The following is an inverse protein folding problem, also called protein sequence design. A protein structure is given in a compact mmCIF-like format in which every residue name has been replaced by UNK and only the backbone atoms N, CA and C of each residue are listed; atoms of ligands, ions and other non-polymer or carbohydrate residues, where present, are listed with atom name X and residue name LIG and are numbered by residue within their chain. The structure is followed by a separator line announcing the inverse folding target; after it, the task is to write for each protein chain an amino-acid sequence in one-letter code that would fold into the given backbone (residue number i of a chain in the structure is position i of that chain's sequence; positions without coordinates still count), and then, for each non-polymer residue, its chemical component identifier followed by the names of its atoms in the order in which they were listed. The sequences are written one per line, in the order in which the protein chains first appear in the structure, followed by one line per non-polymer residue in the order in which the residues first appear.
data_IF_463908833116
#
_entry.id   IF_463908833116
#
_cell.length_a   1.000
_cell.length_b   1.000
_cell.length_c   1.000
_cell.angle_alpha   90.00
_cell.angle_beta   90.00
_cell.angle_gamma   90.00
#
_symmetry.space_group_name_H-M   'P 1'
#
loop_
_entity.id
_entity.type
_entity.pdbx_description
1 polymer ?
#
# COMPACT_ATOMS: atom_id res chain seq x y z
N UNK A 1 1.86 5.34 -17.82
CA UNK A 1 2.06 5.04 -15.87
C UNK A 1 3.22 4.90 -15.86
N UNK A 2 3.80 5.61 -15.20
CA UNK A 2 5.52 5.10 -15.25
C UNK A 2 5.00 4.36 -13.49
N UNK A 3 5.32 2.88 -13.83
CA UNK A 3 5.82 1.95 -12.83
C UNK A 3 6.42 2.46 -12.01
N UNK A 4 6.29 2.58 -10.49
CA UNK A 4 6.53 3.76 -9.38
C UNK A 4 7.42 2.68 -8.72
N UNK A 5 9.04 2.51 -9.21
CA UNK A 5 10.07 1.66 -8.66
C UNK A 5 10.49 2.06 -7.36
N UNK A 6 10.70 0.79 -6.74
CA UNK A 6 11.60 1.33 -5.35
C UNK A 6 12.71 2.46 -4.87
N UNK A 7 13.29 2.31 -5.78
CA UNK A 7 14.32 3.57 -6.17
C UNK A 7 13.52 5.04 -5.93
N UNK A 8 12.61 5.07 -6.62
CA UNK A 8 12.00 6.24 -6.89
C UNK A 8 10.81 6.77 -5.81
N UNK A 9 10.54 4.92 -4.83
CA UNK A 9 9.90 5.64 -3.98
C UNK A 9 10.80 6.37 -2.72
N UNK A 10 11.94 5.39 -2.64
CA UNK A 10 13.11 6.36 -1.47
C UNK A 10 13.06 7.08 -1.44
N UNK A 11 13.34 8.01 -2.60
CA UNK A 11 13.92 9.36 -2.98
C UNK A 11 12.69 10.17 -2.71
N UNK A 12 11.62 9.72 -2.29
CA UNK A 12 10.42 10.58 -1.99
C UNK A 12 10.17 10.21 -0.72
N UNK A 13 10.14 9.36 -0.56
CA UNK A 13 9.80 9.20 1.09
C UNK A 13 10.29 8.08 2.02
N UNK A 14 11.42 8.57 2.82
CA UNK A 14 12.63 8.06 3.49
C UNK A 14 12.03 7.14 4.32
N UNK A 15 12.38 6.19 5.20
CA UNK A 15 11.98 5.26 6.34
C UNK A 15 11.57 6.14 7.29
N UNK A 16 9.69 5.85 8.08
CA UNK A 16 9.55 7.04 8.68
C UNK A 16 8.36 7.79 8.25
N UNK A 17 8.65 7.63 6.75
CA UNK A 17 7.37 8.05 6.55
C UNK A 17 5.97 7.63 6.50
N UNK A 18 4.66 8.63 6.78
CA UNK A 18 3.03 8.16 7.61
C UNK A 18 3.03 7.91 5.90
N UNK A 19 2.06 6.69 5.91
CA UNK A 19 1.56 5.96 5.27
C UNK A 19 0.11 5.55 5.34
N UNK A 20 -0.85 5.46 4.47
CA UNK A 20 -2.29 4.95 4.93
C UNK A 20 -1.65 3.30 3.84
N UNK A 21 -1.55 2.06 4.58
CA UNK A 21 -1.29 0.88 4.01
C UNK A 21 -2.56 0.44 4.02
N UNK A 22 -2.90 -0.80 2.62
CA UNK A 22 -3.87 -1.59 2.93
C UNK A 22 -3.26 -3.47 2.10
N UNK A 23 -3.18 -4.14 3.38
CA UNK A 23 -2.20 -5.13 3.04
C UNK A 23 -3.12 -6.29 2.71
N UNK A 24 -4.36 -6.31 2.80
CA UNK A 24 -5.70 -7.02 1.99
C UNK A 24 -6.52 -6.39 0.70
N UNK A 25 -7.10 -6.16 0.79
CA UNK A 25 -7.71 -4.66 -0.78
C UNK A 25 -8.21 -3.92 -0.34
N UNK A 26 -7.33 -3.01 -1.19
CA UNK A 26 -7.62 -1.52 -1.45
C UNK A 26 -9.39 -1.28 -1.44
N UNK A 27 -9.92 -0.25 -0.60
CA UNK A 27 -11.31 0.12 -0.21
C UNK A 27 -11.72 0.92 -1.60
N UNK A 28 -11.17 1.00 -3.11
CA UNK A 28 -11.74 1.36 -4.14
C UNK A 28 -12.18 -0.27 -4.99
N UNK A 29 -11.95 -1.34 -4.40
CA UNK A 29 -12.52 -2.58 -4.87
C UNK A 29 -13.78 -3.31 -4.36
N UNK A 30 -13.61 -2.99 -2.96
CA UNK A 30 -14.43 -3.20 -2.17
C UNK A 30 -15.88 -2.48 -2.37
N UNK A 31 -15.89 -1.03 -2.41
CA UNK A 31 -17.24 -0.24 -2.24
C UNK A 31 -17.92 -0.30 -3.74
N UNK A 32 -17.27 -0.18 -5.18
CA UNK A 32 -18.00 -0.16 -6.14
C UNK A 32 -18.97 -1.02 -6.38
N UNK A 33 -19.35 -2.02 -5.53
CA UNK A 33 -20.38 -3.01 -6.34
C UNK A 33 -21.40 -3.47 -5.28
N UNK A 34 -21.70 -3.14 -3.96
CA UNK A 34 -22.72 -3.16 -2.89
C UNK A 34 -22.71 -4.48 -2.62
N UNK A 35 -21.85 -5.65 -3.40
CA UNK A 35 -21.44 -7.11 -3.19
C UNK A 35 -20.41 -7.05 -2.68
N UNK A 36 -20.80 -8.72 -1.81
CA UNK A 36 -19.70 -9.35 -1.46
C UNK A 36 -17.98 -8.94 -1.64
N UNK A 37 -17.35 -8.13 -1.67
CA UNK A 37 -16.29 -7.67 -2.50
C UNK A 37 -15.47 -8.91 -2.99
N UNK A 38 -15.18 -9.16 -4.40
CA UNK A 38 -14.87 -10.22 -4.73
C UNK A 38 -13.16 -10.18 -5.35
N UNK A 39 -12.20 -10.65 -4.54
CA UNK A 39 -10.44 -10.41 -4.89
C UNK A 39 -10.53 -11.20 -6.21
N UNK A 40 -10.27 -10.73 -7.08
CA UNK A 40 -9.86 -11.49 -8.37
C UNK A 40 -8.32 -12.35 -8.21
N UNK A 41 -7.71 -11.55 -7.46
CA UNK A 41 -6.29 -12.30 -7.38
C UNK A 41 -6.23 -13.31 -6.57
N UNK A 42 -7.64 -13.65 -5.44
CA UNK A 42 -7.44 -15.02 -4.62
C UNK A 42 -8.97 -15.59 -4.66
N UNK A 43 -9.64 -14.83 -5.38
CA UNK A 43 -11.13 -16.11 -6.00
C UNK A 43 -11.93 -16.15 -4.86
N UNK A 44 -11.77 -15.65 -3.79
CA UNK A 44 -12.35 -15.41 -2.66
C UNK A 44 -13.41 -13.83 -2.20
N UNK A 45 -14.29 -14.14 -1.37
CA UNK A 45 -15.09 -13.03 -1.36
C UNK A 45 -13.98 -12.71 -0.13
N UNK A 46 -13.67 -11.34 -0.28
CA UNK A 46 -12.95 -10.82 0.55
C UNK A 46 -13.80 -10.29 1.78
N UNK A 47 -13.44 -10.15 3.15
CA UNK A 47 -14.02 -9.96 4.36
C UNK A 47 -14.14 -8.69 4.64
N UNK A 48 -14.90 -8.19 5.65
CA UNK A 48 -15.08 -6.79 5.87
C UNK A 48 -13.76 -6.53 6.90
N UNK A 49 -12.82 -7.69 7.37
CA UNK A 49 -11.56 -7.59 7.93
C UNK A 49 -10.74 -7.14 7.31
N UNK A 50 -10.47 -7.74 6.21
CA UNK A 50 -9.61 -7.38 5.00
C UNK A 50 -9.94 -6.16 4.49
N UNK A 51 -9.97 -5.67 4.86
CA UNK A 51 -10.60 -3.58 4.24
C UNK A 51 -9.66 -2.97 5.17
N UNK A 52 -9.05 -4.19 6.20
CA UNK A 52 -7.69 -3.10 7.46
C UNK A 52 -6.95 -1.90 6.71
N UNK A 53 -7.50 -0.54 6.84
CA UNK A 53 -7.09 0.82 6.37
C UNK A 53 -5.87 0.52 7.80
N UNK A 54 -4.94 0.09 7.32
CA UNK A 54 -3.81 0.94 8.59
C UNK A 54 -2.96 2.15 8.42
N UNK A 55 -2.76 3.42 8.74
CA UNK A 55 -2.48 4.37 8.90
C UNK A 55 -1.29 4.35 10.07
N UNK A 56 -0.28 4.37 9.38
CA UNK A 56 0.68 3.61 10.03
C UNK A 56 2.24 4.48 9.25
N UNK A 57 3.46 3.72 9.86
CA UNK A 57 4.25 4.82 8.74
C UNK A 57 5.75 3.10 8.24
N UNK A 58 6.23 3.66 7.13
CA UNK A 58 6.93 3.22 6.94
C UNK A 58 8.73 2.39 7.81
N UNK A 59 8.87 1.50 8.06
CA UNK A 59 10.02 1.09 9.33
C UNK A 59 10.81 -0.02 8.23
N UNK A 60 11.07 0.48 6.81
CA UNK A 60 11.53 -0.02 6.00
C UNK A 60 12.04 0.58 4.45
N UNK A 61 13.44 0.86 3.65
CA UNK A 61 13.35 1.51 2.87
C UNK A 61 12.14 0.07 1.79
N UNK A 62 11.73 0.92 0.69
CA UNK A 62 11.07 0.25 -0.11
C UNK A 62 12.03 -0.94 -1.32
N UNK A 63 11.69 -2.36 -1.42
CA UNK A 63 12.98 -3.24 -2.35
C UNK A 63 12.14 -3.63 -3.52
N UNK A 64 12.62 -4.24 -4.76
CA UNK A 64 12.10 -4.94 -5.54
C UNK A 64 11.76 -6.34 -5.18
N UNK A 65 11.07 -7.19 -5.35
CA UNK A 65 11.01 -8.91 -5.18
C UNK A 65 11.56 -9.46 -6.53
N UNK A 66 11.52 -10.26 -6.24
CA UNK A 66 12.32 -11.08 -6.91
C UNK A 66 11.53 -11.01 -9.04
N UNK A 67 10.49 -10.92 -8.98
CA UNK A 67 9.68 -10.59 -9.94
C UNK A 67 9.32 -9.12 -10.14
N UNK A 68 10.11 -8.03 -9.72
CA UNK A 68 10.44 -6.54 -9.85
C UNK A 68 9.13 -5.64 -9.55
N UNK A 69 8.03 -6.21 -8.43
CA UNK A 69 7.26 -5.27 -7.79
C UNK A 69 7.67 -5.00 -6.59
N UNK A 70 7.38 -3.78 -6.26
CA UNK A 70 8.40 -2.67 -5.69
C UNK A 70 7.45 -3.05 -4.28
N UNK A 71 7.93 -3.31 -2.98
CA UNK A 71 7.22 -3.62 -1.90
C UNK A 71 8.10 -2.93 -0.44
N UNK A 72 7.27 -2.49 0.45
CA UNK A 72 7.58 -1.48 1.27
C UNK A 72 7.07 -2.29 3.02
N UNK A 73 7.90 -2.28 4.26
CA UNK A 73 7.11 -2.53 4.98
C UNK A 73 6.88 -1.76 5.61
N UNK A 74 5.44 -1.95 6.60
CA UNK A 74 5.13 -0.63 7.66
C UNK A 74 5.12 -1.01 9.15
N UNK A 75 5.27 -0.09 9.91
CA UNK A 75 5.01 -0.42 11.63
C UNK A 75 3.70 -0.99 11.57
N UNK A 76 3.26 -2.05 12.59
CA UNK A 76 2.00 -2.78 13.04
C UNK A 76 1.59 -4.01 11.90
N UNK A 77 2.19 -4.01 10.55
CA UNK A 77 2.25 -5.28 9.96
C UNK A 77 3.18 -6.41 9.41
N UNK A 78 3.19 -7.34 9.49
CA UNK A 78 4.33 -8.55 9.79
C UNK A 78 4.38 -9.14 7.90
N UNK A 79 4.83 -8.11 6.71
CA UNK A 79 5.19 -8.37 5.87
C UNK A 79 5.63 -6.94 5.06
N UNK A 80 5.76 -7.23 3.71
CA UNK A 80 5.89 -5.97 2.83
C UNK A 80 4.94 -6.14 1.92
N UNK A 81 4.34 -4.87 2.04
CA UNK A 81 3.41 -4.21 0.76
C UNK A 81 3.76 -3.63 -0.10
N UNK A 82 2.95 -4.13 -1.36
CA UNK A 82 3.23 -3.54 -2.68
C UNK A 82 2.85 -2.14 -2.25
N UNK A 83 3.84 -1.09 -2.97
CA UNK A 83 3.59 -0.01 -2.84
C UNK A 83 2.35 0.20 -4.04
N UNK A 84 1.55 -0.52 -4.69
CA UNK A 84 0.30 0.18 -5.32
C UNK A 84 -0.50 -0.27 -4.45
N UNK A 85 -0.36 -0.59 -2.81
CA UNK A 85 -1.22 -0.71 -2.00
C UNK A 85 -0.65 0.27 -0.90
N UNK A 86 0.02 1.45 -1.26
CA UNK A 86 0.67 2.20 -0.25
C UNK A 86 0.08 3.44 -1.05
N UNK A 87 -0.67 4.20 0.02
CA UNK A 87 -0.98 5.63 0.07
C UNK A 87 0.07 6.75 1.02
N UNK A 88 0.90 7.37 0.24
CA UNK A 88 1.72 8.26 1.48
C UNK A 88 0.63 9.50 1.84
N UNK A 89 1.22 9.17 3.06
CA UNK A 89 0.53 10.59 3.42
C UNK A 89 1.29 11.59 3.82
N UNK A 90 0.93 12.65 2.62
CA UNK A 90 1.98 14.07 2.31
C UNK A 90 1.41 14.91 4.46
N UNK A 91 2.80 15.12 4.68
CA UNK A 91 2.49 16.15 5.43
C UNK A 91 3.40 17.56 4.29
N UNK A 92 2.14 18.07 3.47
CA UNK A 92 2.55 19.23 2.95
C UNK A 92 2.96 18.82 1.39
N UNK A 93 2.79 18.87 0.42
CA UNK A 93 2.09 20.41 -0.17
C UNK A 93 2.41 21.68 0.96
N UNK A 94 3.58 22.00 0.84
CA UNK A 94 4.07 23.16 1.58
C UNK A 94 4.48 24.08 0.29
N UNK A 95 3.73 25.33 0.13
CA UNK A 95 3.20 26.47 -0.90
C UNK A 95 5.01 27.00 -0.89
N UNK A 96 5.48 26.93 -1.91
CA UNK A 96 5.91 28.34 -2.91
C UNK A 96 5.66 28.81 -3.85
#
# INVERSE_FOLDING_TARGET
MTDLNAAQWNRYHPVGSPVIAYPGVRPEFGATLGMTAYDPDCGRPIRADEYRQLTTVTRSPAWSLGHGSPVVKVDGYAGGISLEHIDPIGVGAVTE
#
